data_IF_208342030621
#
_entry.id   IF_208342030621
#
_cell.length_a   1.000
_cell.length_b   1.000
_cell.length_c   1.000
_cell.angle_alpha   90.00
_cell.angle_beta   90.00
_cell.angle_gamma   90.00
#
_symmetry.space_group_name_H-M   'P 1'
#
loop_
_entity.id
_entity.type
_entity.pdbx_description
1 polymer ?
#
# COMPACT_ATOMS: atom_id res chain seq x y z
N UNK A 1 22.61 -3.83 -17.54
CA UNK A 1 21.92 -4.23 -16.01
C UNK A 1 23.06 -4.48 -15.08
N UNK A 2 23.54 -3.84 -13.98
CA UNK A 2 24.52 -4.34 -12.77
C UNK A 2 24.18 -5.57 -12.27
N UNK A 3 24.44 -7.05 -12.38
CA UNK A 3 24.57 -7.89 -11.58
C UNK A 3 24.69 -7.37 -10.12
N UNK A 4 24.25 -6.98 -9.03
CA UNK A 4 24.37 -6.81 -7.47
C UNK A 4 24.68 -7.94 -6.98
N UNK A 5 25.50 -8.38 -6.14
CA UNK A 5 25.50 -9.29 -5.70
C UNK A 5 24.78 -9.21 -4.13
N UNK A 6 24.69 -10.52 -3.73
CA UNK A 6 23.44 -10.52 -2.55
C UNK A 6 23.59 -9.70 -1.63
N UNK A 7 24.49 -9.39 -1.32
CA UNK A 7 24.83 -8.02 0.22
C UNK A 7 24.53 -6.99 -0.44
N UNK A 8 24.72 -6.31 -1.51
CA UNK A 8 24.69 -5.45 -1.81
C UNK A 8 23.09 -5.30 -1.53
N UNK A 9 22.25 -6.19 -2.13
CA UNK A 9 20.37 -5.96 -2.09
C UNK A 9 20.61 -5.90 -1.08
N UNK A 10 21.04 -6.68 -0.12
CA UNK A 10 20.30 -6.22 1.37
C UNK A 10 20.98 -5.43 1.81
N UNK A 11 22.13 -4.49 1.63
CA UNK A 11 22.46 -3.54 2.41
C UNK A 11 21.73 -2.06 1.83
N UNK A 12 21.22 -2.36 0.58
CA UNK A 12 19.90 -1.25 -0.11
C UNK A 12 18.84 -0.79 0.55
N UNK A 13 18.31 -2.62 0.37
CA UNK A 13 16.76 -2.79 1.25
C UNK A 13 16.39 -2.38 3.21
N UNK A 14 17.99 -2.59 3.47
CA UNK A 14 17.70 -2.44 5.02
C UNK A 14 18.61 -0.85 5.00
N UNK A 15 19.44 -0.24 4.13
CA UNK A 15 19.56 1.10 4.34
C UNK A 15 18.10 2.04 4.04
N UNK A 16 16.67 1.47 2.68
CA UNK A 16 15.87 2.19 2.70
C UNK A 16 14.90 1.96 3.89
N UNK A 17 14.86 0.97 4.04
CA UNK A 17 14.17 0.80 5.71
C UNK A 17 14.18 1.83 6.59
N UNK A 18 16.10 1.62 6.91
CA UNK A 18 16.36 2.85 7.98
C UNK A 18 16.00 4.39 7.89
N UNK A 19 16.69 4.75 6.18
CA UNK A 19 15.96 6.28 6.18
C UNK A 19 14.68 6.35 6.13
N UNK A 20 13.46 5.39 5.69
CA UNK A 20 12.05 5.33 6.27
C UNK A 20 11.59 5.91 7.35
N UNK A 21 12.07 5.05 8.72
CA UNK A 21 12.57 4.97 9.95
C UNK A 21 13.16 6.53 10.24
N UNK A 22 13.53 6.45 9.94
CA UNK A 22 14.69 8.26 10.70
C UNK A 22 14.03 9.21 9.81
N UNK A 23 13.43 9.25 8.66
CA UNK A 23 11.88 10.31 8.06
C UNK A 23 11.02 10.40 8.59
N UNK A 24 10.57 9.28 9.47
CA UNK A 24 9.03 9.14 9.73
C UNK A 24 8.21 10.21 10.22
N UNK A 25 8.80 11.64 10.68
CA UNK A 25 7.87 12.38 11.04
C UNK A 25 8.18 13.66 10.15
N UNK A 26 8.77 13.69 9.26
CA UNK A 26 9.08 14.70 8.20
C UNK A 26 8.13 14.66 6.90
N UNK A 27 7.87 15.69 6.93
CA UNK A 27 7.26 15.72 5.13
C UNK A 27 7.47 15.06 4.14
N UNK A 28 8.71 14.94 4.10
CA UNK A 28 9.07 13.84 3.03
C UNK A 28 8.81 12.68 2.59
N UNK A 29 8.40 11.98 3.91
CA UNK A 29 7.46 10.84 3.47
C UNK A 29 5.93 10.61 3.73
N UNK A 30 5.59 11.80 3.62
CA UNK A 30 4.37 11.89 3.49
C UNK A 30 3.28 11.69 2.37
N UNK A 31 4.38 11.82 0.97
CA UNK A 31 3.70 11.04 -0.12
C UNK A 31 3.94 9.51 0.14
N UNK A 32 5.03 8.99 0.80
CA UNK A 32 4.35 7.36 0.64
C UNK A 32 4.02 6.86 1.57
N UNK A 33 3.72 7.47 2.67
CA UNK A 33 2.42 7.27 3.91
C UNK A 33 1.06 7.34 2.88
N UNK A 34 0.73 8.43 2.34
CA UNK A 34 -0.61 8.74 1.67
C UNK A 34 -0.49 7.48 0.63
N UNK A 35 0.51 6.77 -0.01
CA UNK A 35 0.24 5.97 -1.09
C UNK A 35 -0.14 4.79 -0.60
N UNK A 36 0.51 4.81 0.89
CA UNK A 36 -0.16 2.78 1.65
C UNK A 36 -1.02 3.16 2.39
N UNK A 37 -1.98 4.41 2.44
CA UNK A 37 -3.53 4.82 2.93
C UNK A 37 -4.36 4.40 1.20
N UNK A 38 -4.07 5.00 0.35
CA UNK A 38 -4.73 4.84 -1.01
C UNK A 38 -4.89 3.95 -1.38
N UNK A 39 -3.70 2.31 -1.32
CA UNK A 39 -3.55 0.99 -1.23
C UNK A 39 -4.87 0.28 0.07
N UNK A 40 -4.83 0.68 1.22
CA UNK A 40 -5.67 0.86 2.40
C UNK A 40 -6.96 0.53 1.45
N UNK A 41 -7.27 1.91 1.24
CA UNK A 41 -8.74 2.63 0.54
C UNK A 41 -9.01 1.91 -0.46
N UNK A 42 -8.08 1.60 -1.21
CA UNK A 42 -8.17 0.96 -2.94
C UNK A 42 -8.57 -0.51 -2.57
N UNK A 43 -8.32 -1.41 -1.10
CA UNK A 43 -8.74 -2.54 -1.29
C UNK A 43 -10.09 -3.19 -1.20
N UNK A 44 -10.47 -1.86 0.26
CA UNK A 44 -12.07 -1.86 0.16
C UNK A 44 -12.81 -1.55 -0.93
N UNK A 45 -12.28 -0.55 -1.40
CA UNK A 45 -13.12 -0.55 -2.80
C UNK A 45 -13.05 -1.71 -4.00
N UNK A 46 -11.85 -2.75 -3.67
CA UNK A 46 -11.93 -3.89 -4.78
C UNK A 46 -12.77 -4.62 -3.97
N UNK A 47 -12.57 -5.14 -2.89
CA UNK A 47 -13.19 -5.64 -2.25
C UNK A 47 -15.33 -5.51 -2.00
N UNK A 48 -15.48 -4.57 -2.46
CA UNK A 48 -16.91 -3.71 -2.57
C UNK A 48 -17.16 -4.30 -3.92
N UNK A 49 -16.56 -4.24 -5.21
CA UNK A 49 -16.84 -4.32 -5.93
C UNK A 49 -16.96 -5.99 -6.14
N UNK A 50 -16.06 -6.54 -6.20
CA UNK A 50 -16.23 -8.53 -5.97
C UNK A 50 -17.15 -9.17 -5.17
N UNK A 51 -17.67 -8.57 -4.11
CA UNK A 51 -18.71 -8.75 -3.36
C UNK A 51 -20.09 -8.40 -3.75
N UNK A 52 -20.11 -7.54 -4.79
CA UNK A 52 -21.22 -6.91 -5.32
C UNK A 52 -21.99 -5.69 -4.70
N UNK A 53 -20.94 -5.08 -4.34
CA UNK A 53 -21.66 -3.70 -3.55
C UNK A 53 -21.13 -2.66 -4.69
N UNK A 54 -21.25 -1.32 -4.51
CA UNK A 54 -21.35 -0.70 -5.14
C UNK A 54 -20.13 0.59 -4.59
N UNK A 55 -19.21 1.28 -5.07
CA UNK A 55 -18.16 1.62 -4.13
C UNK A 55 -18.91 3.10 -4.92
N UNK A 56 -19.08 4.41 -3.01
CA UNK A 56 -19.66 5.91 -3.59
C UNK A 56 -18.46 6.39 -3.81
N UNK A 57 -17.62 6.31 -2.90
CA UNK A 57 -16.39 6.97 -3.12
C UNK A 57 -14.86 6.89 -2.02
N UNK A 58 -14.15 7.27 -2.31
CA UNK A 58 -12.91 7.01 -1.57
C UNK A 58 -12.41 8.24 -1.18
N UNK A 59 -12.01 8.75 0.04
CA UNK A 59 -11.30 10.04 0.84
C UNK A 59 -9.76 9.54 1.01
N UNK A 60 -9.22 10.77 1.05
CA UNK A 60 -8.10 10.81 1.62
C UNK A 60 -7.49 12.02 2.55
N UNK A 61 -7.55 11.82 3.54
CA UNK A 61 -7.36 13.30 4.46
C UNK A 61 -6.02 13.39 4.72
N UNK A 62 -5.22 14.65 5.15
CA UNK A 62 -4.41 14.68 5.05
C UNK A 62 -3.61 15.25 6.55
N UNK A 63 -4.78 14.21 7.22
CA UNK A 63 -4.01 13.91 8.59
C UNK A 63 -3.83 11.99 9.11
N UNK A 64 -3.54 12.02 7.77
CA UNK A 64 -3.04 10.40 7.16
C UNK A 64 -4.30 9.30 7.52
N UNK A 65 -5.56 9.70 7.57
CA UNK A 65 -6.53 8.57 7.62
C UNK A 65 -7.28 8.36 6.36
N UNK A 66 -7.89 7.64 6.03
CA UNK A 66 -8.96 7.82 4.74
C UNK A 66 -10.23 6.67 5.12
N UNK A 67 -10.73 6.60 4.08
CA UNK A 67 -12.11 6.38 4.22
C UNK A 67 -12.90 5.30 2.97
N UNK A 68 -13.24 4.64 2.86
CA UNK A 68 -14.02 3.97 1.81
C UNK A 68 -15.46 3.77 1.88
N UNK A 69 -16.39 4.48 1.43
CA UNK A 69 -17.54 4.25 1.47
C UNK A 69 -18.49 3.53 0.15
N UNK A 70 -19.15 2.50 0.61
CA UNK A 70 -19.44 1.34 -0.13
C UNK A 70 -21.36 1.27 0.49
N UNK A 71 -21.74 0.97 -0.13
CA UNK A 71 -23.61 0.22 -0.71
C UNK A 71 -23.35 -1.23 -1.07
N UNK A 72 -23.86 -1.83 0.34
CA UNK A 72 -24.27 -3.32 -0.34
C UNK A 72 -22.63 -4.19 -0.21
N UNK A 73 -22.66 -5.16 -1.15
CA UNK A 73 -21.36 -5.90 -0.79
C UNK A 73 -21.34 -6.89 0.78
N UNK A 74 -20.10 -7.94 0.80
CA UNK A 74 -20.01 -8.25 2.62
C UNK A 74 -19.34 -7.16 3.13
N UNK A 75 -20.04 -6.88 4.30
CA UNK A 75 -19.46 -5.70 5.08
C UNK A 75 -18.14 -6.38 5.79
N UNK A 76 -18.18 -7.88 6.28
CA UNK A 76 -17.34 -8.81 6.64
C UNK A 76 -15.60 -8.49 5.50
N UNK A 77 -15.77 -8.88 4.43
CA UNK A 77 -14.59 -9.00 3.33
C UNK A 77 -14.20 -7.69 3.40
N UNK A 78 -15.34 -6.39 2.92
CA UNK A 78 -14.93 -5.26 2.97
C UNK A 78 -13.83 -4.88 4.12
N UNK A 79 -14.34 -5.01 5.34
CA UNK A 79 -13.64 -4.27 6.35
C UNK A 79 -12.46 -5.00 6.98
N UNK A 80 -12.20 -6.62 6.38
CA UNK A 80 -10.65 -7.36 6.34
C UNK A 80 -10.11 -6.86 5.46
N UNK A 81 -10.51 -6.31 3.98
CA UNK A 81 -9.67 -6.45 3.09
C UNK A 81 -8.67 -5.00 3.16
N UNK A 82 -8.13 -4.10 3.97
CA UNK A 82 -7.50 -2.96 3.55
C UNK A 82 -6.20 -3.27 3.94
N UNK A 83 -5.64 -4.25 5.18
CA UNK A 83 -4.32 -4.38 5.30
C UNK A 83 -3.78 -5.27 4.43
N UNK A 84 -4.52 -6.40 4.07
CA UNK A 84 -4.16 -7.68 3.45
C UNK A 84 -3.85 -7.04 2.09
N UNK A 85 -4.73 -6.30 1.44
CA UNK A 85 -4.55 -5.81 0.32
C UNK A 85 -3.25 -4.92 0.05
N UNK A 86 -3.68 -4.06 0.83
CA UNK A 86 -2.60 -3.18 0.82
C UNK A 86 -0.65 -3.39 0.90
N UNK A 87 -0.65 -4.93 1.56
CA UNK A 87 0.58 -5.69 1.27
C UNK A 87 0.81 -6.55 0.42
N UNK A 88 -0.49 -7.14 -0.48
CA UNK A 88 -0.19 -7.19 -1.61
C UNK A 88 0.14 -6.52 -2.77
N UNK A 89 -0.39 -5.59 -2.71
CA UNK A 89 -0.01 -4.31 -3.64
C UNK A 89 1.36 -3.91 -3.57
N UNK A 90 1.73 -3.86 -2.44
CA UNK A 90 3.25 -3.94 -2.16
C UNK A 90 4.22 -4.80 -2.66
N UNK A 91 3.92 -6.13 -2.44
CA UNK A 91 4.26 -7.07 -2.26
C UNK A 91 4.71 -6.80 -4.27
N UNK A 92 3.34 -6.74 -5.14
CA UNK A 92 3.42 -7.04 -6.38
C UNK A 92 4.48 -5.94 -7.03
N UNK A 93 4.72 -4.82 -6.49
CA UNK A 93 5.33 -3.65 -6.89
C UNK A 93 6.95 -3.97 -6.44
N UNK A 94 7.22 -4.82 -5.17
CA UNK A 94 8.39 -4.99 -4.85
C UNK A 94 9.15 -6.29 -5.94
N UNK A 95 8.39 -7.44 -6.24
CA UNK A 95 8.30 -8.33 -7.20
C UNK A 95 8.72 -8.19 -8.51
N UNK A 96 7.79 -6.97 -8.75
CA UNK A 96 7.66 -6.39 -10.67
C UNK A 96 9.25 -5.78 -10.93
N UNK A 97 9.02 -4.91 -9.70
CA UNK A 97 10.66 -4.02 -9.69
C UNK A 97 11.85 -4.84 -10.05
N UNK A 98 11.82 -5.95 -8.72
CA UNK A 98 12.81 -7.02 -8.89
C UNK A 98 13.16 -7.63 -9.74
N UNK A 99 13.30 -6.91 -10.87
CA UNK A 99 14.11 -7.89 -11.96
C UNK A 99 15.74 -9.00 -12.09
N UNK A 100 14.74 -10.03 -12.29
CA UNK A 100 16.11 -10.88 -11.80
C UNK A 100 16.74 -11.22 -13.15
N UNK A 101 15.75 -10.69 -14.11
CA UNK A 101 16.49 -10.92 -15.42
C UNK A 101 17.79 -10.55 -16.08
#
# INVERSE_FOLDING_TARGET
MKNFNKITELILITASLLTIVILWDTKIIYPVKLMFILFHEASHALATFLTGGKIVGIELNNNLSGGCVAEGGSNLLIALSGYPGSFLIAALLFFSAYNKN
#
